data_IF_276836223475
#
_entry.id   IF_276836223475
#
_cell.length_a   1.000
_cell.length_b   1.000
_cell.length_c   1.000
_cell.angle_alpha   90.00
_cell.angle_beta   90.00
_cell.angle_gamma   90.00
#
_symmetry.space_group_name_H-M   'P 1'
#
loop_
_entity.id
_entity.type
_entity.pdbx_description
1 polymer ?
#
# COMPACT_ATOMS: atom_id res chain seq x y z
N UNK A 1 -2.87 10.26 22.94
CA UNK A 1 -2.82 10.86 22.22
C UNK A 1 -2.19 10.12 20.97
N UNK A 2 -3.20 9.44 19.89
CA UNK A 2 -2.80 8.61 19.02
C UNK A 2 -1.85 8.90 18.38
N UNK A 3 -0.30 8.70 17.82
CA UNK A 3 0.73 9.06 17.08
C UNK A 3 0.18 8.53 15.67
N UNK A 4 -0.02 9.78 15.20
CA UNK A 4 0.20 10.41 13.58
C UNK A 4 0.57 9.21 12.88
N UNK A 5 -0.13 8.29 12.17
CA UNK A 5 0.45 7.40 11.02
C UNK A 5 0.81 8.67 9.59
N UNK A 6 1.03 9.54 9.57
CA UNK A 6 0.91 10.44 8.77
C UNK A 6 1.80 11.25 7.71
N UNK A 7 2.87 10.20 7.62
CA UNK A 7 3.93 10.56 6.78
C UNK A 7 3.81 10.33 5.27
N UNK A 8 3.76 9.04 5.10
CA UNK A 8 3.79 8.59 3.70
C UNK A 8 2.33 8.79 3.05
N UNK A 9 0.89 8.25 4.23
CA UNK A 9 -0.19 8.69 3.11
C UNK A 9 -0.63 10.12 2.93
N UNK A 10 0.07 11.30 3.73
CA UNK A 10 -0.24 12.59 3.09
C UNK A 10 0.45 13.10 2.27
N UNK A 11 1.91 12.38 1.82
CA UNK A 11 2.29 12.61 0.73
C UNK A 11 1.77 12.29 -0.35
N UNK A 12 0.83 11.18 -0.89
CA UNK A 12 0.17 10.63 -1.88
C UNK A 12 -1.20 11.09 -2.06
N UNK A 13 -1.69 11.57 -0.45
CA UNK A 13 -3.37 11.84 -0.64
C UNK A 13 -4.23 11.18 -0.54
N UNK A 14 -4.41 9.85 -0.11
CA UNK A 14 -5.01 8.99 0.09
C UNK A 14 -4.86 8.11 1.58
N UNK A 15 -6.33 7.99 1.76
CA UNK A 15 -6.52 7.44 2.87
C UNK A 15 -6.86 5.83 2.80
N UNK A 16 -6.36 5.21 3.95
CA UNK A 16 -7.05 3.61 4.24
C UNK A 16 -8.53 3.23 3.78
N UNK A 17 -8.61 3.91 4.65
CA UNK A 17 -10.73 3.90 4.60
C UNK A 17 -10.90 3.89 2.91
N UNK A 18 -10.93 4.71 2.71
CA UNK A 18 -10.96 5.31 1.29
C UNK A 18 -10.78 3.91 0.42
N UNK A 19 -9.30 3.40 0.32
CA UNK A 19 -9.25 2.12 -0.67
C UNK A 19 -9.89 0.99 -0.13
N UNK A 20 -9.88 0.96 0.91
CA UNK A 20 -10.75 -0.45 1.67
C UNK A 20 -12.26 -0.62 0.71
N UNK A 21 -13.06 0.99 1.47
CA UNK A 21 -14.72 0.61 0.92
C UNK A 21 -14.10 0.57 -0.83
N UNK A 22 -13.43 1.74 -1.35
CA UNK A 22 -13.62 1.63 -3.08
C UNK A 22 -13.09 0.48 -3.81
N UNK A 23 -11.57 -0.36 -2.94
CA UNK A 23 -11.66 -1.48 -3.79
C UNK A 23 -11.29 -2.45 -3.22
N UNK A 24 -12.23 -2.68 -1.95
CA UNK A 24 -12.28 -4.25 -0.55
C UNK A 24 -10.89 -4.41 -0.07
N UNK A 25 -9.60 -3.74 -0.82
CA UNK A 25 -7.92 -4.15 -0.37
C UNK A 25 -7.43 -3.74 0.82
N UNK A 26 -6.74 -4.89 1.58
CA UNK A 26 -6.26 -4.01 2.66
C UNK A 26 -4.95 -3.64 2.27
N UNK A 27 -4.90 -1.95 2.05
CA UNK A 27 -4.14 -1.11 2.08
C UNK A 27 -2.44 -1.63 2.29
N UNK A 28 -2.59 -2.09 3.61
CA UNK A 28 -0.86 -2.40 4.02
C UNK A 28 -0.46 -3.47 3.77
N UNK A 29 -1.35 -4.26 3.52
CA UNK A 29 -0.89 -5.52 3.12
C UNK A 29 -0.72 -5.59 1.43
N UNK A 30 -1.17 -4.47 0.99
CA UNK A 30 -0.89 -4.07 -0.46
C UNK A 30 0.29 -3.36 -0.55
N UNK A 31 0.69 -2.53 0.39
CA UNK A 31 1.80 -1.76 0.25
C UNK A 31 2.67 -2.57 0.75
N UNK A 32 2.69 -3.69 1.88
CA UNK A 32 3.70 -4.62 2.25
C UNK A 32 4.11 -5.09 0.84
N UNK A 33 3.27 -6.22 0.05
CA UNK A 33 3.71 -6.70 -1.13
C UNK A 33 4.54 -5.48 -2.08
N UNK A 34 3.93 -4.64 -2.37
CA UNK A 34 5.01 -3.42 -3.11
C UNK A 34 6.33 -3.20 -2.81
N UNK A 35 6.33 -2.91 -1.33
CA UNK A 35 7.98 -2.96 -0.95
C UNK A 35 8.99 -3.82 -0.80
N UNK A 36 7.97 -5.56 -1.60
CA UNK A 36 8.69 -6.72 -1.56
C UNK A 36 9.37 -6.29 -3.29
N UNK A 37 8.67 -5.20 -3.85
CA UNK A 37 9.03 -5.52 -5.25
C UNK A 37 8.29 -6.19 -6.07
N UNK A 38 7.16 -6.70 -5.41
CA UNK A 38 6.15 -7.44 -6.05
C UNK A 38 5.36 -6.56 -7.33
N UNK A 39 5.41 -7.78 -8.71
CA UNK A 39 4.70 -6.86 -9.96
C UNK A 39 2.83 -7.19 -9.53
N UNK A 40 2.31 -6.73 -10.31
CA UNK A 40 0.83 -6.48 -9.95
C UNK A 40 0.52 -8.11 -10.19
N UNK A 41 0.95 -9.16 -10.96
CA UNK A 41 0.12 -10.15 -10.52
C UNK A 41 0.86 -11.12 -9.80
N UNK A 42 1.88 -10.91 -9.26
CA UNK A 42 2.09 -11.66 -7.93
C UNK A 42 1.50 -11.03 -6.93
N UNK A 43 1.35 -9.94 -7.26
CA UNK A 43 0.41 -9.43 -5.81
C UNK A 43 -1.03 -10.40 -6.32
N UNK A 44 -1.20 -9.95 -7.32
CA UNK A 44 -2.82 -10.27 -7.49
C UNK A 44 -3.06 -11.96 -6.45
N UNK A 45 -2.16 -13.07 -7.27
CA UNK A 45 -1.68 -13.92 -7.00
C UNK A 45 -1.68 -14.62 -5.16
N UNK A 46 -0.57 -13.44 -4.76
CA UNK A 46 -0.79 -13.87 -3.44
C UNK A 46 -1.40 -13.41 -2.45
N UNK A 47 -2.23 -11.96 -2.51
CA UNK A 47 -2.92 -11.32 -1.81
C UNK A 47 -4.68 -11.69 -2.45
N UNK A 48 -4.68 -12.36 -3.11
CA UNK A 48 -5.85 -13.13 -3.62
C UNK A 48 -7.18 -12.17 -4.65
N UNK A 49 -6.59 -10.89 -4.66
CA UNK A 49 -7.24 -9.69 -5.38
C UNK A 49 -7.54 -9.62 -7.21
N UNK A 50 -8.09 -9.64 -7.36
CA UNK A 50 -8.43 -9.36 -9.02
C UNK A 50 -7.37 -8.46 -9.86
N UNK A 51 -6.23 -9.27 -10.81
CA UNK A 51 -5.05 -8.19 -11.04
C UNK A 51 -5.94 -6.54 -11.27
N UNK A 52 -7.07 -6.51 -12.15
CA UNK A 52 -7.33 -5.31 -12.38
C UNK A 52 -7.78 -4.62 -11.11
N UNK A 53 -8.16 -5.47 -9.88
CA UNK A 53 -8.44 -4.29 -8.68
C UNK A 53 -6.82 -3.90 -8.27
N UNK A 54 -5.48 -4.69 -8.49
CA UNK A 54 -4.22 -4.37 -8.28
C UNK A 54 -3.98 -3.07 -8.82
N UNK A 55 -3.97 -3.14 -10.08
CA UNK A 55 -3.52 -1.86 -10.98
C UNK A 55 -4.31 -1.09 -10.68
N UNK A 56 -5.68 -0.96 -10.51
CA UNK A 56 -6.06 0.38 -10.34
C UNK A 56 -5.67 0.99 -8.95
N UNK A 57 -5.86 0.05 -7.90
CA UNK A 57 -5.16 0.47 -6.80
C UNK A 57 -3.42 1.08 -6.72
N UNK A 58 -2.91 0.41 -7.94
CA UNK A 58 -1.28 0.92 -7.63
C UNK A 58 -1.47 2.32 -8.01
N UNK A 59 -2.42 2.63 -9.22
CA UNK A 59 -2.75 3.64 -9.80
C UNK A 59 -3.10 4.27 -9.00
N UNK A 60 -4.06 4.66 -8.58
CA UNK A 60 -4.69 5.47 -7.26
C UNK A 60 -3.61 5.61 -6.66
N UNK A 61 -2.48 5.20 -6.10
CA UNK A 61 -1.78 5.50 -5.29
C UNK A 61 -0.28 5.47 -6.15
N UNK A 62 -0.71 6.56 -7.19
CA UNK A 62 0.54 6.84 -7.87
C UNK A 62 1.61 6.19 -8.76
N UNK A 63 1.18 5.06 -9.02
CA UNK A 63 2.36 3.98 -9.47
C UNK A 63 3.27 3.69 -8.82
N UNK A 64 3.21 3.56 -7.95
CA UNK A 64 4.41 3.04 -6.35
C UNK A 64 5.10 1.80 -6.90
N UNK A 65 6.15 2.03 -6.43
CA UNK A 65 7.02 0.86 -6.63
C UNK A 65 7.93 0.03 -5.44
N UNK A 66 8.67 -0.19 -5.64
CA UNK A 66 9.45 -0.94 -4.48
C UNK A 66 10.43 0.39 -3.84
N UNK A 67 10.48 1.26 -3.80
CA UNK A 67 10.93 2.51 -3.46
C UNK A 67 10.20 3.16 -2.62
N UNK A 68 8.62 2.46 -2.05
CA UNK A 68 8.04 2.88 -1.19
C UNK A 68 8.62 2.37 0.06
N UNK A 69 9.45 1.25 -0.29
CA UNK A 69 9.75 0.46 1.05
C UNK A 69 10.72 1.46 1.95
N UNK A 70 11.70 2.24 1.22
CA UNK A 70 12.33 2.81 2.23
C UNK A 70 11.62 4.49 2.73
N UNK A 71 10.69 5.01 2.08
CA UNK A 71 9.93 5.68 3.02
C UNK A 71 8.88 5.70 3.56
N UNK A 72 8.20 4.29 3.58
CA UNK A 72 7.47 3.90 4.28
C UNK A 72 8.11 3.16 5.95
N UNK A 73 8.71 3.08 5.75
CA UNK A 73 9.78 2.30 6.90
C UNK A 73 9.15 2.34 8.37
N UNK A 74 8.41 1.23 8.54
CA UNK A 74 7.14 1.51 10.03
C UNK A 74 8.55 1.44 10.83
N UNK A 75 8.15 2.51 11.82
CA UNK A 75 9.01 2.91 12.47
C UNK A 75 8.69 1.56 13.58
N UNK A 76 9.78 0.48 13.19
CA UNK A 76 10.02 -0.47 14.15
C UNK A 76 10.77 0.12 15.41
N UNK A 77 9.98 1.15 16.47
CA UNK A 77 11.11 1.02 17.20
C UNK A 77 11.50 0.31 17.84
N UNK A 78 13.07 0.13 18.05
CA UNK A 78 13.60 -1.40 18.63
C UNK A 78 12.76 -1.76 19.76
N UNK A 79 12.21 -3.04 20.03
CA UNK A 79 12.24 -3.46 21.55
C UNK A 79 13.21 -4.28 22.25
#
# INVERSE_FOLDING_TARGET
MKKKKDGFFNKIGVSEDEIKREYGVDLYLFLDAVALGLSDEEISNIIGYDLETVKKVRKRLGNIGSEIGLTYKKDLSDE
#
